data_IF_198752627818
#
_entry.id   IF_198752627818
#
_cell.length_a   1.000
_cell.length_b   1.000
_cell.length_c   1.000
_cell.angle_alpha   90.00
_cell.angle_beta   90.00
_cell.angle_gamma   90.00
#
_symmetry.space_group_name_H-M   'P 1'
#
loop_
_entity.id
_entity.type
_entity.pdbx_description
1 polymer ?
#
# COMPACT_ATOMS: atom_id res chain seq x y z
N UNK A 1 -6.56 -22.55 -7.09
CA UNK A 1 -6.93 -23.24 -5.66
C UNK A 1 -4.65 -23.55 -5.49
N UNK A 2 -4.70 -22.64 -4.55
CA UNK A 2 -3.25 -22.59 -3.47
C UNK A 2 -3.31 -23.90 -3.15
N UNK A 3 -2.11 -24.76 -3.11
CA UNK A 3 -1.89 -25.93 -2.26
C UNK A 3 -1.56 -25.39 -0.65
N UNK A 4 -1.75 -26.28 0.08
CA UNK A 4 -2.19 -26.00 1.86
C UNK A 4 -1.05 -25.77 2.11
N UNK A 5 0.49 -25.69 1.69
CA UNK A 5 1.49 -25.93 2.39
C UNK A 5 3.01 -24.91 2.04
N UNK A 6 2.66 -23.74 1.32
CA UNK A 6 3.55 -22.55 1.09
C UNK A 6 3.63 -21.29 2.59
N UNK A 7 4.95 -21.83 3.03
CA UNK A 7 4.95 -21.02 4.68
C UNK A 7 4.56 -19.49 4.02
N UNK A 8 3.78 -19.18 5.42
CA UNK A 8 3.40 -17.53 5.14
C UNK A 8 4.31 -16.45 5.02
N UNK A 9 4.50 -15.73 4.06
CA UNK A 9 6.22 -15.69 4.24
C UNK A 9 6.40 -14.44 5.39
N UNK A 10 5.63 -13.83 6.16
CA UNK A 10 5.70 -13.22 7.18
C UNK A 10 5.41 -13.93 8.17
N UNK A 11 6.22 -14.69 8.80
CA UNK A 11 5.77 -15.02 10.21
C UNK A 11 5.65 -14.25 11.23
N UNK A 12 4.33 -14.46 12.42
CA UNK A 12 4.28 -13.07 13.37
C UNK A 12 3.09 -13.27 13.88
N UNK A 13 2.53 -12.19 14.80
CA UNK A 13 1.32 -12.68 15.13
C UNK A 13 0.34 -11.23 14.99
N UNK A 14 1.04 -10.53 14.00
CA UNK A 14 0.33 -9.18 13.38
C UNK A 14 0.24 -9.61 11.86
N UNK A 15 -0.96 -9.24 11.52
CA UNK A 15 -1.04 -9.50 9.57
C UNK A 15 -0.57 -8.22 9.13
N UNK A 16 0.55 -9.05 8.24
CA UNK A 16 1.70 -8.23 7.42
C UNK A 16 0.93 -6.59 6.64
N UNK A 17 1.48 -5.87 6.28
CA UNK A 17 0.96 -4.70 5.85
C UNK A 17 1.47 -4.04 4.66
N UNK A 18 0.71 -3.96 3.89
CA UNK A 18 1.34 -3.69 1.87
C UNK A 18 0.93 -2.25 1.85
N UNK A 19 2.57 -1.96 1.65
CA UNK A 19 2.57 -0.55 1.56
C UNK A 19 2.12 0.20 -0.03
N UNK A 20 0.85 -0.13 -0.37
CA UNK A 20 -0.07 0.58 -1.35
C UNK A 20 0.30 1.47 -1.56
N UNK A 21 0.64 2.35 -0.69
CA UNK A 21 0.46 4.15 -1.25
C UNK A 21 1.54 4.48 -1.90
N UNK A 22 2.60 3.62 -2.09
CA UNK A 22 3.71 3.20 -2.87
C UNK A 22 4.19 3.37 -4.16
N UNK A 23 2.57 2.39 -4.92
CA UNK A 23 2.47 2.03 -5.93
C UNK A 23 1.85 3.64 -6.95
N UNK A 24 2.62 3.71 -7.75
CA UNK A 24 2.28 5.09 -8.56
C UNK A 24 1.00 4.55 -9.40
N UNK A 25 0.70 3.66 -10.16
CA UNK A 25 -0.24 3.41 -10.93
C UNK A 25 -1.76 3.74 -9.43
N UNK A 26 -1.58 2.94 -8.96
CA UNK A 26 -3.15 3.61 -7.66
C UNK A 26 -2.73 4.98 -7.61
N UNK A 27 -1.69 5.34 -7.37
CA UNK A 27 -1.63 6.95 -6.86
C UNK A 27 -2.13 7.89 -7.77
N UNK A 28 -1.55 7.56 -8.79
CA UNK A 28 -2.04 8.61 -10.34
C UNK A 28 -3.47 7.95 -10.36
N UNK A 29 -4.40 6.91 -10.28
CA UNK A 29 -5.83 6.58 -10.30
C UNK A 29 -7.00 7.26 -9.53
N UNK A 30 -5.91 7.41 -7.60
CA UNK A 30 -6.80 8.12 -6.65
C UNK A 30 -6.33 9.94 -6.52
N UNK A 31 -5.56 10.35 -7.72
CA UNK A 31 -5.02 11.67 -7.96
C UNK A 31 -4.46 12.10 -6.70
N UNK A 32 -3.43 11.20 -6.04
CA UNK A 32 -2.37 11.40 -4.95
C UNK A 32 -1.51 11.16 -5.39
N UNK A 33 -0.74 12.33 -4.42
CA UNK A 33 0.53 12.15 -4.83
C UNK A 33 1.76 11.84 -3.39
N UNK A 34 2.38 10.86 -3.79
CA UNK A 34 3.39 10.88 -2.63
C UNK A 34 4.57 11.64 -2.49
N UNK A 35 4.78 11.77 -1.18
CA UNK A 35 5.78 13.01 -0.98
C UNK A 35 6.84 12.00 -0.14
N UNK A 36 8.07 12.80 -0.14
CA UNK A 36 9.56 12.31 0.89
C UNK A 36 8.62 11.87 2.95
N UNK A 37 8.56 13.44 2.98
CA UNK A 37 7.58 13.28 4.02
C UNK A 37 6.52 13.12 4.57
N UNK A 38 5.56 12.97 3.55
CA UNK A 38 4.27 12.17 4.00
C UNK A 38 4.88 10.21 3.79
N UNK A 39 5.51 9.99 3.41
CA UNK A 39 6.17 8.55 3.59
C UNK A 39 6.74 8.71 4.55
N UNK A 40 7.63 9.32 4.89
CA UNK A 40 8.55 9.19 6.09
C UNK A 40 7.47 9.19 7.61
N UNK A 41 6.74 10.47 7.21
CA UNK A 41 5.26 9.44 8.48
C UNK A 41 4.44 8.61 8.28
N UNK A 42 4.03 8.65 7.73
CA UNK A 42 3.64 7.10 7.46
C UNK A 42 4.29 5.73 7.60
N UNK A 43 5.36 5.71 7.19
CA UNK A 43 6.30 4.43 7.68
C UNK A 43 7.23 4.88 9.16
N UNK A 44 6.82 5.93 9.57
CA UNK A 44 7.43 6.72 11.14
C UNK A 44 5.99 5.73 12.47
N UNK A 45 4.46 5.74 11.62
CA UNK A 45 3.52 5.70 12.65
C UNK A 45 3.20 3.91 12.56
N UNK A 46 3.36 3.52 11.20
CA UNK A 46 3.27 2.03 10.98
C UNK A 46 4.84 1.25 11.99
N UNK A 47 5.81 1.69 11.82
CA UNK A 47 6.94 1.67 12.39
C UNK A 47 7.11 1.35 13.87
N UNK A 48 6.58 2.80 14.89
CA UNK A 48 6.69 2.59 16.03
C UNK A 48 5.01 2.22 16.51
N UNK A 49 3.72 2.25 15.57
CA UNK A 49 2.65 1.65 16.17
C UNK A 49 2.31 0.22 16.13
N UNK A 50 3.04 -0.19 15.25
CA UNK A 50 2.73 -1.69 14.89
C UNK A 50 3.84 -2.46 15.02
N UNK A 51 3.72 -4.43 15.15
CA UNK A 51 4.79 -4.81 15.09
C UNK A 51 4.53 -5.88 13.76
N UNK A 52 3.62 -5.01 13.12
CA UNK A 52 3.41 -6.07 11.74
C UNK A 52 4.35 -6.07 10.84
N UNK A 53 4.91 -7.07 9.89
CA UNK A 53 6.09 -6.94 8.92
C UNK A 53 5.26 -6.17 7.81
N UNK A 54 6.05 -5.10 6.77
CA UNK A 54 5.82 -4.18 6.01
C UNK A 54 6.01 -4.71 4.92
N UNK A 55 5.88 -4.85 3.76
CA UNK A 55 5.97 -5.59 2.46
C UNK A 55 5.75 -5.20 1.00
N UNK A 56 6.41 -4.41 0.57
CA UNK A 56 5.66 -4.22 -0.86
C UNK A 56 6.60 -4.70 -2.43
N UNK A 57 5.64 -4.55 -3.29
CA UNK A 57 6.80 -5.35 -5.08
C UNK A 57 8.12 -3.93 -4.82
N UNK A 58 9.20 -4.64 -5.35
CA UNK A 58 10.35 -3.86 -5.71
C UNK A 58 9.95 -2.69 -6.21
N UNK A 59 9.06 -3.27 -7.56
CA UNK A 59 9.13 -2.57 -8.77
C UNK A 59 8.10 -1.06 -7.73
N UNK A 60 7.48 -0.79 -6.60
CA UNK A 60 6.54 -0.01 -6.59
C UNK A 60 7.63 0.97 -5.48
N UNK A 61 8.93 0.56 -5.50
CA UNK A 61 10.12 1.56 -4.70
C UNK A 61 11.33 2.40 -5.77
N UNK A 62 11.33 0.87 -6.68
CA UNK A 62 12.05 1.53 -8.53
C UNK A 62 11.33 2.37 -9.04
N UNK A 63 10.20 2.23 -9.31
CA UNK A 63 9.48 3.13 -10.09
C UNK A 63 8.34 4.59 -9.16
N UNK A 64 8.92 4.74 -8.04
CA UNK A 64 8.25 6.10 -6.90
C UNK A 64 9.30 7.06 -7.57
N UNK A 65 9.21 8.37 -8.58
CA UNK A 65 9.84 9.11 -8.87
C UNK A 65 9.56 10.25 -7.82
N UNK A 66 8.51 9.95 -7.15
CA UNK A 66 8.29 11.10 -5.80
C UNK A 66 10.00 10.83 -4.78
N UNK A 67 10.37 9.80 -4.57
CA UNK A 67 11.16 9.15 -3.41
C UNK A 67 12.42 9.85 -3.61
N UNK A 68 12.73 11.13 -2.95
CA UNK A 68 14.29 11.29 -2.71
C UNK A 68 15.59 10.51 -1.80
N UNK A 69 16.66 11.08 -2.31
CA UNK A 69 17.68 9.91 -1.72
C UNK A 69 17.46 10.07 -0.50
N UNK A 70 16.94 10.66 0.77
CA UNK A 70 16.57 10.68 2.19
C UNK A 70 15.27 9.73 2.45
N UNK A 71 14.57 9.32 1.44
CA UNK A 71 13.67 8.35 1.42
C UNK A 71 13.58 6.59 1.21
N UNK A 72 14.93 6.91 0.05
CA UNK A 72 15.72 5.99 0.06
C UNK A 72 16.43 5.03 0.05
N UNK A 73 17.27 5.82 1.71
CA UNK A 73 17.96 5.55 2.49
C UNK A 73 16.92 5.07 3.94
N UNK A 74 16.22 5.60 4.16
CA UNK A 74 15.12 5.06 4.93
C UNK A 74 14.29 4.02 5.12
N UNK A 75 13.90 3.69 3.67
CA UNK A 75 13.70 1.76 2.88
C UNK A 75 14.61 1.10 3.38
N UNK A 76 15.72 1.34 2.55
CA UNK A 76 16.78 0.54 2.81
C UNK A 76 17.52 0.22 4.20
N UNK A 77 17.30 1.13 5.38
CA UNK A 77 17.32 0.78 6.90
C UNK A 77 16.07 0.05 7.49
N UNK A 78 15.13 -0.16 6.90
CA UNK A 78 13.92 -0.86 7.27
C UNK A 78 14.05 -1.96 6.84
N UNK A 79 14.59 -2.45 5.36
CA UNK A 79 14.89 -3.83 5.01
C UNK A 79 16.13 -4.15 5.43
N UNK A 80 17.42 -3.69 5.93
CA UNK A 80 18.50 -4.10 6.58
C UNK A 80 17.53 -4.42 8.03
N UNK A 81 16.61 -4.00 8.26
CA UNK A 81 16.24 -3.88 9.82
C UNK A 81 15.32 -5.38 9.78
N UNK A 82 14.90 -5.91 8.68
CA UNK A 82 13.44 -6.97 8.87
C UNK A 82 12.33 -6.98 8.55
N UNK A 83 12.37 -4.76 8.57
CA UNK A 83 11.16 -4.62 8.59
C UNK A 83 9.99 -4.30 7.47
N UNK A 84 10.70 -3.74 6.53
CA UNK A 84 10.05 -3.95 5.16
C UNK A 84 10.69 -4.92 4.28
N UNK A 85 10.21 -6.03 3.70
CA UNK A 85 10.32 -6.87 3.26
C UNK A 85 10.13 -6.30 1.58
N UNK A 86 11.00 -5.98 0.77
CA UNK A 86 10.54 -6.26 -0.77
C UNK A 86 10.61 -7.50 -1.81
N UNK A 87 8.74 -7.44 -2.53
CA UNK A 87 8.81 -8.63 -3.24
C UNK A 87 8.91 -8.67 -4.28
N UNK A 88 9.51 -9.79 -4.75
CA UNK A 88 10.01 -9.99 -6.38
C UNK A 88 9.78 -11.63 -7.11
N UNK A 89 8.90 -11.35 -8.02
CA UNK A 89 9.12 -12.33 -9.16
C UNK A 89 10.69 -13.35 -9.14
N UNK A 90 11.73 -12.74 -9.29
CA UNK A 90 12.94 -12.15 -9.93
C UNK A 90 13.87 -12.92 -8.73
N UNK A 91 14.63 -13.64 -8.49
CA UNK A 91 15.67 -14.43 -7.16
C UNK A 91 16.85 -13.20 -7.50
N UNK A 92 16.93 -12.24 -8.15
CA UNK A 92 18.13 -11.50 -8.33
C UNK A 92 17.29 -9.85 -8.86
N UNK A 93 18.35 -9.03 -8.75
CA UNK A 93 18.15 -7.66 -8.84
C UNK A 93 18.63 -7.58 -10.92
N UNK A 94 19.19 -8.31 -11.10
CA UNK A 94 19.63 -8.21 -12.73
C UNK A 94 18.64 -9.15 -13.24
N UNK A 95 17.97 -10.17 -12.69
CA UNK A 95 17.15 -10.92 -13.19
C UNK A 95 15.65 -9.70 -13.39
N UNK A 96 15.63 -8.99 -12.41
CA UNK A 96 14.38 -8.49 -12.31
C UNK A 96 14.44 -7.39 -13.24
N UNK A 97 15.67 -6.48 -13.56
CA UNK A 97 15.81 -5.56 -14.19
C UNK A 97 15.80 -6.03 -15.47
N UNK A 98 16.38 -7.07 -16.23
CA UNK A 98 16.31 -7.74 -17.70
C UNK A 98 14.86 -8.03 -17.73
N UNK A 99 13.70 -8.98 -16.92
CA UNK A 99 12.31 -9.02 -16.95
C UNK A 99 11.88 -7.66 -17.01
N UNK A 100 11.76 -6.62 -16.45
CA UNK A 100 11.46 -5.27 -16.73
C UNK A 100 12.00 -4.69 -17.93
N UNK A 101 13.03 -4.95 -18.33
CA UNK A 101 13.66 -4.02 -19.12
C UNK A 101 12.54 -4.95 -20.92
N UNK A 102 12.50 -6.04 -20.91
CA UNK A 102 12.02 -7.18 -22.00
C UNK A 102 10.50 -6.28 -21.68
N UNK A 103 9.65 -6.51 -21.04
CA UNK A 103 7.88 -6.00 -20.78
C UNK A 103 7.77 -4.40 -20.99
N UNK A 104 9.00 -3.73 -20.64
CA UNK A 104 8.05 -2.15 -21.03
C UNK A 104 9.10 -1.90 -22.09
N UNK A 105 10.24 -2.27 -22.91
CA UNK A 105 10.34 -1.71 -24.29
C UNK A 105 9.87 -1.49 -24.91
N UNK A 106 8.63 -1.46 -25.44
CA UNK A 106 7.57 -0.82 -26.02
C UNK A 106 7.11 0.48 -25.40
N UNK A 107 7.41 0.57 -24.21
CA UNK A 107 7.25 2.22 -23.24
C UNK A 107 8.30 2.25 -22.61
N UNK A 108 9.33 2.17 -23.26
CA UNK A 108 10.38 2.41 -22.24
C UNK A 108 10.19 4.04 -21.74
N UNK A 109 10.19 5.13 -22.35
CA UNK A 109 9.97 6.66 -22.25
C UNK A 109 9.28 6.80 -20.75
N UNK A 110 8.24 5.92 -20.77
CA UNK A 110 7.36 5.91 -19.34
C UNK A 110 7.68 5.45 -18.11
N UNK A 111 9.22 4.35 -18.26
CA UNK A 111 10.05 3.55 -17.23
C UNK A 111 11.29 3.67 -17.57
N UNK A 112 11.82 5.32 -17.33
CA UNK A 112 13.33 5.41 -17.81
C UNK A 112 14.33 4.53 -16.90
N UNK A 113 13.86 4.79 -15.71
CA UNK A 113 14.58 4.10 -14.31
C UNK A 113 14.81 2.02 -14.92
N UNK A 114 14.38 1.77 -15.76
CA UNK A 114 14.81 0.72 -16.12
C UNK A 114 16.23 0.15 -17.36
N UNK A 115 16.16 1.63 -17.96
CA UNK A 115 17.28 2.18 -18.67
C UNK A 115 18.16 2.27 -19.01
N UNK A 116 18.23 3.00 -17.70
CA UNK A 116 19.68 4.08 -16.68
C UNK A 116 20.64 3.14 -16.80
N UNK A 117 21.86 3.70 -16.36
CA UNK A 117 23.36 2.47 -15.59
C UNK A 117 22.81 2.65 -13.90
N UNK A 118 22.01 3.54 -13.33
CA UNK A 118 21.70 3.52 -12.08
C UNK A 118 21.16 2.72 -11.22
N UNK A 119 21.48 1.30 -11.53
CA UNK A 119 20.96 0.14 -10.96
C UNK A 119 21.45 -0.90 -10.02
N UNK A 120 22.69 0.31 -9.48
CA UNK A 120 23.41 0.27 -8.25
C UNK A 120 22.52 0.63 -7.05
N UNK A 121 21.82 1.21 -7.06
CA UNK A 121 20.93 2.56 -6.14
C UNK A 121 19.70 0.87 -5.87
N UNK A 122 19.18 0.63 -6.68
CA UNK A 122 18.55 -0.89 -6.67
C UNK A 122 18.74 -1.62 -5.63
N UNK A 123 20.11 -1.94 -5.87
CA UNK A 123 21.29 -3.31 -5.22
C UNK A 123 20.82 -3.16 -3.71
N UNK A 124 20.50 -1.73 -2.59
CA UNK A 124 20.38 -1.43 -1.46
C UNK A 124 19.14 -1.54 -1.00
N UNK A 125 18.06 -2.42 -1.80
CA UNK A 125 16.84 -2.45 -1.33
C UNK A 125 15.93 -4.13 -1.79
N UNK A 126 17.31 -4.92 -2.55
CA UNK A 126 17.31 -6.32 -3.04
C UNK A 126 16.30 -7.35 -2.49
N UNK A 127 15.68 -7.94 -3.19
CA UNK A 127 14.43 -8.92 -3.11
C UNK A 127 14.68 -9.57 -2.07
N UNK A 128 13.62 -9.43 -0.72
CA UNK A 128 13.76 -10.26 0.49
C UNK A 128 13.17 -11.72 -0.18
N UNK A 129 12.02 -11.25 -0.35
CA UNK A 129 10.80 -12.28 -0.66
C UNK A 129 10.49 -12.77 -2.52
N UNK A 130 10.88 -13.88 -2.52
CA UNK A 130 10.46 -14.68 -4.05
C UNK A 130 8.92 -15.13 -3.80
N UNK A 131 8.10 -14.67 -4.96
CA UNK A 131 6.91 -14.58 -5.40
C UNK A 131 6.33 -15.61 -6.16
N UNK A 132 6.09 -16.57 -6.42
CA UNK A 132 6.63 -17.88 -7.43
C UNK A 132 5.54 -17.11 -8.94
N UNK A 133 4.26 -16.48 -8.57
CA UNK A 133 2.83 -16.51 -9.59
C UNK A 133 3.29 -15.32 -10.19
N UNK A 134 3.17 -15.03 -11.33
CA UNK A 134 2.85 -14.10 -11.89
C UNK A 134 1.79 -13.39 -11.57
N UNK A 135 1.68 -11.75 -11.84
CA UNK A 135 0.85 -10.88 -11.88
C UNK A 135 0.19 -11.12 -12.80
N UNK A 136 0.11 -11.16 -13.84
CA UNK A 136 -0.09 -11.31 -15.49
C UNK A 136 -1.89 -12.11 -15.55
N UNK A 137 -1.59 -13.52 -14.96
CA UNK A 137 -2.87 -14.31 -15.15
C UNK A 137 -3.30 -14.07 -14.34
N UNK A 138 -3.01 -13.50 -12.90
CA UNK A 138 -4.18 -13.38 -12.08
C UNK A 138 -5.04 -11.75 -12.32
N UNK A 139 -4.42 -10.92 -12.70
CA UNK A 139 -4.65 -9.93 -12.87
C UNK A 139 -5.52 -9.72 -14.28
N UNK A 140 -5.21 -10.87 -15.23
CA UNK A 140 -6.01 -11.38 -16.57
C UNK A 140 -7.68 -11.57 -16.50
N UNK A 141 -7.42 -12.76 -15.45
CA UNK A 141 -8.38 -13.88 -14.51
C UNK A 141 -9.50 -12.21 -13.87
N UNK A 142 -8.90 -11.68 -13.40
CA UNK A 142 -9.67 -10.29 -12.37
C UNK A 142 -9.95 -9.46 -12.90
N UNK A 143 -10.24 -8.73 -13.82
CA UNK A 143 -10.32 -7.93 -14.69
C UNK A 143 -11.06 -8.43 -15.91
N UNK A 144 -11.04 -10.18 -16.47
CA UNK A 144 -11.71 -10.38 -17.28
C UNK A 144 -13.06 -10.66 -16.38
N UNK A 145 -13.68 -11.24 -15.13
CA UNK A 145 -14.36 -11.44 -14.38
C UNK A 145 -15.29 -10.00 -14.28
N UNK A 146 -14.80 -8.95 -13.98
CA UNK A 146 -14.75 -7.62 -13.30
C UNK A 146 -15.75 -7.03 -15.15
N UNK A 147 -15.02 -7.27 -16.24
CA UNK A 147 -15.74 -6.50 -17.75
C UNK A 147 -16.47 -7.53 -17.67
N UNK A 148 -17.04 -8.53 -17.48
CA UNK A 148 -17.73 -9.89 -17.66
C UNK A 148 -19.29 -9.38 -16.60
N UNK A 149 -19.13 -8.63 -16.00
CA UNK A 149 -20.06 -8.67 -15.23
C UNK A 149 -21.25 -6.92 -15.71
N UNK A 150 -20.80 -6.79 -16.78
CA UNK A 150 -21.94 -5.86 -16.94
C UNK A 150 -23.09 -6.10 -17.87
N UNK A 151 -24.62 -5.20 -16.98
CA UNK A 151 -25.40 -5.50 -17.26
C UNK A 151 -26.62 -5.80 -16.35
N UNK A 152 -25.60 -5.54 -14.87
CA UNK A 152 -26.62 -5.55 -13.28
C UNK A 152 -27.39 -4.03 -13.68
N UNK A 153 -28.56 -4.51 -12.71
CA UNK A 153 -29.37 -2.93 -12.82
C UNK A 153 -28.73 -2.25 -12.28
N UNK A 154 -28.35 -0.87 -11.72
CA UNK A 154 -27.96 -0.06 -10.40
C UNK A 154 -26.64 0.27 -11.01
N UNK A 155 -25.94 -0.24 -12.04
CA UNK A 155 -24.36 0.74 -12.05
C UNK A 155 -24.44 1.65 -12.99
N UNK A 156 -23.45 2.40 -12.97
CA UNK A 156 -23.51 3.76 -13.47
C UNK A 156 -23.01 3.67 -14.93
N UNK A 157 -23.66 4.59 -15.62
CA UNK A 157 -23.12 4.66 -17.21
C UNK A 157 -21.37 4.92 -17.73
N UNK A 158 -20.71 5.27 -16.33
CA UNK A 158 -19.18 5.03 -16.92
C UNK A 158 -18.60 3.97 -16.59
N UNK A 159 -19.02 3.39 -15.79
CA UNK A 159 -18.38 1.90 -15.04
C UNK A 159 -19.16 0.93 -16.13
N UNK A 160 -20.04 1.34 -16.67
CA UNK A 160 -20.50 0.27 -17.93
C UNK A 160 -19.28 0.33 -19.11
N UNK A 161 -19.30 1.79 -19.25
CA UNK A 161 -18.65 2.12 -20.39
C UNK A 161 -16.83 1.43 -20.25
N UNK A 162 -16.67 1.64 -19.32
CA UNK A 162 -15.34 1.28 -18.72
C UNK A 162 -15.07 -0.44 -18.31
N UNK A 163 -16.04 -0.91 -18.20
CA UNK A 163 -16.01 -2.42 -18.56
C UNK A 163 -16.18 -3.16 -19.96
N UNK A 164 -16.98 -2.25 -20.90
CA UNK A 164 -16.72 -2.68 -21.97
C UNK A 164 -15.76 -2.21 -22.78
N UNK A 165 -14.73 -1.21 -22.70
CA UNK A 165 -13.64 -1.02 -22.64
C UNK A 165 -12.49 -1.79 -22.31
N UNK A 166 -12.61 -2.53 -21.23
CA UNK A 166 -11.93 -2.94 -20.79
C UNK A 166 -12.03 -4.53 -21.30
N UNK A 167 -13.06 -5.06 -21.85
CA UNK A 167 -13.86 -6.37 -22.50
C UNK A 167 -13.05 -6.60 -23.60
N UNK A 168 -12.71 -5.30 -24.49
CA UNK A 168 -12.81 -5.46 -25.98
C UNK A 168 -10.65 -5.63 -26.22
N UNK A 169 -10.33 -4.68 -24.78
CA UNK A 169 -9.09 -4.48 -24.69
C UNK A 169 -8.13 -5.96 -24.50
N UNK A 170 -8.72 -6.55 -23.31
CA UNK A 170 -8.63 -7.84 -23.35
C UNK A 170 -8.58 -9.10 -24.57
N UNK A 171 -9.94 -8.87 -25.15
CA UNK A 171 -10.13 -9.67 -26.01
C UNK A 171 -8.96 -9.38 -27.44
N UNK A 172 -8.11 -8.70 -27.22
CA UNK A 172 -7.55 -7.88 -28.14
C UNK A 172 -5.74 -8.33 -27.45
N UNK A 173 -5.47 -9.13 -26.70
CA UNK A 173 -4.03 -9.54 -25.70
C UNK A 173 -3.18 -10.33 -26.71
N UNK A 174 -2.11 -9.89 -26.14
CA UNK A 174 -0.88 -10.68 -26.68
C UNK A 174 -0.09 -10.43 -25.49
N UNK A 175 1.61 -10.95 -25.38
CA UNK A 175 2.38 -11.11 -24.63
C UNK A 175 2.40 -9.88 -23.68
N UNK A 176 1.91 -8.96 -23.92
CA UNK A 176 2.26 -7.54 -23.15
C UNK A 176 1.47 -7.14 -21.71
N UNK A 177 2.35 -5.96 -20.80
CA UNK A 177 1.96 -6.04 -19.30
C UNK A 177 0.82 -5.58 -19.32
N UNK A 178 -0.35 -6.06 -18.19
CA UNK A 178 -1.66 -5.16 -17.83
C UNK A 178 -1.32 -4.07 -16.97
N UNK A 179 -0.56 -3.11 -17.91
CA UNK A 179 -0.86 -1.61 -17.26
C UNK A 179 -2.19 -0.35 -17.71
N UNK A 180 -1.82 0.63 -17.05
CA UNK A 180 -2.93 1.26 -17.99
C UNK A 180 -2.72 2.05 -19.64
N UNK A 181 -1.04 1.73 -19.25
CA UNK A 181 -0.57 2.36 -21.23
C UNK A 181 -1.14 1.44 -22.49
N UNK A 182 -1.30 0.08 -21.87
CA UNK A 182 -2.17 -0.80 -22.58
C UNK A 182 -3.43 -0.37 -23.03
N UNK A 183 -4.31 -0.01 -22.03
CA UNK A 183 -5.80 0.26 -22.14
C UNK A 183 -5.84 1.74 -22.53
N UNK A 184 -4.77 2.52 -22.72
CA UNK A 184 -5.07 4.21 -23.12
C UNK A 184 -5.36 4.33 -24.71
N UNK A 185 -4.98 3.07 -25.61
CA UNK A 185 -5.57 3.04 -27.07
C UNK A 185 -7.04 2.98 -26.90
N UNK A 186 -7.76 2.52 -26.07
CA UNK A 186 -9.08 1.95 -26.41
C UNK A 186 -9.61 2.83 -25.67
N UNK A 187 -9.46 3.83 -24.61
CA UNK A 187 -9.90 5.08 -23.78
C UNK A 187 -9.99 6.11 -24.54
N UNK A 188 -8.83 6.55 -24.61
CA UNK A 188 -8.28 8.07 -25.56
C UNK A 188 -8.65 8.05 -26.78
N UNK A 189 -9.86 7.72 -27.65
CA UNK A 189 -10.75 8.10 -28.44
C UNK A 189 -11.51 9.43 -28.53
N UNK A 190 -11.63 9.82 -27.17
CA UNK A 190 -12.45 10.90 -26.71
C UNK A 190 -12.51 11.47 -25.44
N UNK A 191 -12.30 13.03 -25.37
CA UNK A 191 -12.58 13.39 -23.69
C UNK A 191 -13.58 13.26 -23.09
N UNK A 192 -14.81 12.82 -23.27
CA UNK A 192 -15.85 12.40 -23.04
C UNK A 192 -15.64 11.18 -22.46
N UNK A 193 -15.17 10.42 -22.08
CA UNK A 193 -14.50 9.34 -21.66
C UNK A 193 -13.83 8.85 -20.23
N UNK A 194 -12.93 10.35 -19.77
CA UNK A 194 -12.47 10.75 -18.82
C UNK A 194 -12.88 9.56 -17.60
N UNK A 195 -14.26 9.64 -16.86
CA UNK A 195 -14.82 8.73 -15.51
C UNK A 195 -14.79 7.57 -16.09
N UNK A 196 -14.65 6.93 -17.72
CA UNK A 196 -14.19 5.42 -17.90
C UNK A 196 -13.04 4.99 -17.43
N UNK A 197 -11.51 6.14 -17.85
CA UNK A 197 -10.08 6.19 -17.63
C UNK A 197 -10.17 5.73 -15.68
N UNK A 198 -10.90 6.60 -15.10
CA UNK A 198 -10.50 6.82 -13.87
C UNK A 198 -10.83 5.14 -13.12
N UNK A 199 -12.24 4.90 -13.80
CA UNK A 199 -12.54 3.39 -13.57
C UNK A 199 -11.51 2.27 -13.62
N UNK A 200 -11.22 2.19 -15.03
CA UNK A 200 -10.04 0.95 -15.64
C UNK A 200 -8.89 1.35 -14.60
N UNK A 201 -8.20 2.58 -14.57
CA UNK A 201 -7.01 2.84 -13.71
C UNK A 201 -7.36 2.28 -12.25
N UNK A 202 -8.58 2.74 -11.39
CA UNK A 202 -8.77 1.93 -10.28
C UNK A 202 -8.75 0.42 -10.07
N UNK A 203 -9.68 -0.10 -11.03
CA UNK A 203 -9.63 -1.80 -11.17
C UNK A 203 -8.09 -2.40 -11.59
N UNK A 204 -7.34 -1.63 -12.48
CA UNK A 204 -6.24 -2.68 -12.47
C UNK A 204 -5.28 -2.58 -10.87
N UNK A 205 -5.25 -0.93 -10.43
CA UNK A 205 -4.64 -0.84 -9.35
C UNK A 205 -5.45 -1.67 -8.18
N UNK A 206 -7.07 -2.30 -8.23
CA UNK A 206 -7.24 -3.01 -7.22
C UNK A 206 -6.86 -4.56 -7.81
N UNK A 207 -7.04 -4.87 -8.57
CA UNK A 207 -6.14 -6.42 -8.86
C UNK A 207 -4.76 -6.58 -8.33
N UNK A 208 -4.05 -5.40 -9.03
CA UNK A 208 -2.50 -5.37 -8.38
C UNK A 208 -2.70 -5.66 -6.71
N UNK A 209 -3.09 -4.40 -6.52
CA UNK A 209 -3.38 -4.78 -4.79
C UNK A 209 -3.59 -6.17 -4.02
N UNK A 210 -4.81 -6.31 -4.94
CA UNK A 210 -5.22 -7.22 -4.25
C UNK A 210 -4.59 -8.44 -4.41
N UNK A 211 -3.77 -8.97 -5.19
CA UNK A 211 -2.45 -10.08 -5.64
C UNK A 211 -1.59 -10.24 -4.61
N UNK A 212 -1.28 -8.82 -4.25
CA UNK A 212 0.01 -8.60 -3.17
C UNK A 212 -0.67 -9.40 -1.85
N UNK A 213 -2.07 -8.41 -1.49
CA UNK A 213 -2.86 -8.85 -0.38
C UNK A 213 -2.92 -10.55 -0.28
N UNK A 214 -3.18 -10.67 -1.20
CA UNK A 214 -3.59 -12.38 -1.61
C UNK A 214 -2.18 -13.29 -0.87
N UNK A 215 -1.30 -12.86 -1.51
CA UNK A 215 0.62 -13.31 -1.44
C UNK A 215 0.66 -13.30 -0.48
N UNK A 216 0.53 -12.50 0.44
CA UNK A 216 1.13 -11.92 2.00
C UNK A 216 0.07 -12.17 3.15
N UNK A 217 -0.99 -12.57 3.23
CA UNK A 217 -2.13 -12.53 3.20
C UNK A 217 -2.60 -11.28 4.16
N UNK A 218 -1.98 -10.30 3.79
CA UNK A 218 -1.62 -9.06 4.38
C UNK A 218 -3.25 -8.21 4.20
N UNK A 219 -2.53 -7.12 4.68
CA UNK A 219 -4.01 -5.82 4.81
C UNK A 219 -2.93 -4.83 4.32
N UNK A 220 -4.33 -3.63 4.50
CA UNK A 220 -3.58 -2.14 3.86
C UNK A 220 -3.12 -1.08 5.21
N UNK A 221 -2.25 -0.53 4.57
CA UNK A 221 -1.69 0.73 6.13
C UNK A 221 -3.50 1.96 5.48
N UNK A 222 -4.42 1.78 6.44
CA UNK A 222 -5.69 2.60 5.97
C UNK A 222 -4.90 4.28 6.80
N UNK A 223 -6.38 4.88 6.46
CA UNK A 223 -6.12 6.41 6.62
C UNK A 223 -5.14 7.29 6.19
N UNK A 224 -4.81 7.18 5.22
CA UNK A 224 -3.31 7.61 3.99
C UNK A 224 -4.12 8.23 3.49
N UNK A 225 -4.30 10.15 3.16
CA UNK A 225 -5.14 11.43 2.94
C UNK A 225 -4.87 10.60 1.57
N UNK A 226 -6.30 11.02 0.81
CA UNK A 226 -6.43 10.70 -0.23
C UNK A 226 -6.32 9.41 -1.08
N UNK A 227 -6.52 8.72 -0.06
CA UNK A 227 -6.75 6.96 -0.25
C UNK A 227 -7.89 6.36 -0.02
N UNK A 228 -8.83 6.96 0.54
CA UNK A 228 -10.07 6.42 1.43
C UNK A 228 -10.75 5.87 0.77
N UNK A 229 -10.89 5.91 -0.93
CA UNK A 229 -11.68 4.84 -1.82
C UNK A 229 -10.68 3.27 -1.92
N UNK A 230 -9.25 3.40 -1.73
CA UNK A 230 -8.58 2.02 -1.43
C UNK A 230 -9.16 1.83 -0.24
N UNK A 231 -8.61 2.24 1.20
CA UNK A 231 -9.36 2.09 2.78
C UNK A 231 -10.44 0.66 2.50
N UNK A 232 -11.48 1.68 1.94
CA UNK A 232 -12.76 1.00 1.42
C UNK A 232 -12.85 -0.55 0.71
N UNK A 233 -11.50 -0.32 -0.16
CA UNK A 233 -12.19 -1.67 -0.69
C UNK A 233 -11.20 -2.51 -0.95
N UNK A 234 -10.10 -2.24 -0.23
CA UNK A 234 -8.36 -3.18 0.22
C UNK A 234 -8.52 -3.55 1.77
N UNK A 235 -9.30 -2.68 2.37
CA UNK A 235 -8.61 -2.91 3.86
C UNK A 235 -9.62 -4.40 3.97
N UNK A 236 -9.47 -5.62 5.77
CA UNK A 236 -9.68 -6.65 6.09
C UNK A 236 -9.66 -6.00 6.95
N UNK A 237 -8.80 -5.72 8.11
CA UNK A 237 -8.56 -5.72 9.32
C UNK A 237 -8.28 -4.04 9.87
N UNK A 238 -8.99 -3.33 9.33
CA UNK A 238 -9.47 -1.94 9.99
C UNK A 238 -10.05 -1.83 11.03
N UNK A 239 -9.10 -1.32 11.98
CA UNK A 239 -8.57 -0.01 12.13
C UNK A 239 -7.24 -0.43 12.48
N UNK A 240 -6.67 -1.34 12.25
CA UNK A 240 -5.41 -2.02 13.15
C UNK A 240 -3.95 -1.57 11.99
N UNK A 241 -3.98 -1.04 11.24
CA UNK A 241 -3.06 -0.20 10.55
C UNK A 241 -3.10 1.09 10.34
N UNK A 242 -4.16 1.54 10.68
CA UNK A 242 -4.70 3.26 10.39
C UNK A 242 -4.37 3.91 11.02
N UNK A 243 -2.88 4.51 9.49
CA UNK A 243 -2.00 5.53 10.49
C UNK A 243 -2.49 6.47 10.90
N UNK A 244 -3.98 7.18 11.04
CA UNK A 244 -4.19 8.51 11.30
C UNK A 244 -4.62 8.05 13.01
N UNK A 245 -4.90 6.77 13.36
CA UNK A 245 -5.47 6.58 14.19
C UNK A 245 -4.00 6.31 15.53
N UNK A 246 -3.53 5.58 14.90
CA UNK A 246 -1.68 5.26 15.01
C UNK A 246 -0.94 6.69 15.75
N UNK A 247 -0.96 7.32 14.60
CA UNK A 247 -0.30 8.98 14.82
C UNK A 247 -1.06 9.52 16.41
N UNK A 248 -2.29 9.34 16.74
CA UNK A 248 -3.11 10.06 17.68
C UNK A 248 -2.76 8.95 19.40
N UNK A 249 -2.55 7.55 18.80
CA UNK A 249 -2.25 7.29 20.47
C UNK A 249 -0.73 7.43 20.49
N UNK A 250 0.43 7.47 19.51
CA UNK A 250 1.81 7.83 19.50
C UNK A 250 1.87 9.32 20.58
N UNK A 251 1.34 10.41 19.71
CA UNK A 251 1.47 11.72 20.07
C UNK A 251 1.19 11.64 21.51
N UNK A 252 -0.10 10.93 22.15
CA UNK A 252 -0.61 10.53 23.38
C UNK A 252 -0.02 10.18 24.28
N UNK A 253 1.18 8.90 24.02
CA UNK A 253 2.29 8.39 25.02
C UNK A 253 3.34 9.01 24.54
N UNK A 254 3.59 10.51 24.22
CA UNK A 254 4.33 11.14 24.25
C UNK A 254 5.59 10.92 22.73
N UNK A 255 5.64 10.38 22.09
CA UNK A 255 5.89 10.02 20.64
C UNK A 255 5.94 11.04 19.70
N UNK A 256 5.15 12.08 19.94
CA UNK A 256 4.74 12.81 18.77
C UNK A 256 6.29 13.80 18.54
N UNK A 257 7.23 14.13 19.15
CA UNK A 257 8.34 14.49 18.69
C UNK A 257 9.57 13.42 17.64
N UNK A 258 9.00 12.12 17.86
CA UNK A 258 9.57 11.13 16.67
C UNK A 258 8.78 11.03 16.06
N UNK A 259 7.24 11.83 15.62
CA UNK A 259 6.91 11.63 14.09
C UNK A 259 6.76 12.87 13.32
N UNK A 260 7.17 14.59 14.38
CA UNK A 260 7.53 14.93 14.05
C UNK A 260 8.76 16.16 13.17
N UNK A 261 9.60 15.28 13.65
CA UNK A 261 11.28 15.76 13.36
C UNK A 261 11.52 14.94 12.11
N UNK A 262 12.50 15.01 11.39
CA UNK A 262 13.06 14.27 10.36
C UNK A 262 13.76 12.79 11.16
N UNK A 263 13.91 11.52 10.28
CA UNK A 263 14.37 10.57 10.77
C UNK A 263 15.72 10.66 11.00
N UNK A 264 16.92 11.49 10.61
CA UNK A 264 17.76 11.51 10.37
C UNK A 264 18.46 12.86 11.73
N UNK A 265 17.09 13.84 12.21
CA UNK A 265 17.69 14.36 13.25
C UNK A 265 17.84 13.28 14.74
N UNK A 266 16.82 11.90 14.79
CA UNK A 266 16.74 11.22 15.73
C UNK A 266 17.71 9.50 15.01
N UNK A 267 18.48 9.58 14.68
CA UNK A 267 18.80 8.38 13.95
C UNK A 267 19.07 7.26 14.86
N UNK A 268 19.82 7.92 15.79
CA UNK A 268 20.48 6.64 17.02
C UNK A 268 18.92 5.91 17.89
N UNK A 269 18.39 6.84 18.01
CA UNK A 269 16.79 6.72 18.47
C UNK A 269 16.42 5.45 17.55
N UNK A 270 15.92 6.15 16.07
CA UNK A 270 15.33 5.50 15.24
C UNK A 270 16.33 3.78 15.09
N UNK A 271 17.52 3.45 15.02
CA UNK A 271 17.90 2.68 15.17
C UNK A 271 18.06 1.88 15.93
N UNK A 272 17.97 2.78 17.25
CA UNK A 272 17.79 1.54 18.73
C UNK A 272 16.35 0.82 18.48
N UNK A 273 14.89 1.56 18.43
CA UNK A 273 13.70 1.39 18.13
C UNK A 273 13.44 0.40 16.76
N UNK A 274 14.37 0.36 16.04
CA UNK A 274 14.36 -0.86 14.86
C UNK A 274 14.99 -2.46 15.38
N UNK A 275 15.35 -2.07 16.28
CA UNK A 275 16.50 -3.38 17.07
C UNK A 275 15.94 -4.42 17.80
N UNK A 276 14.68 -3.74 18.50
CA UNK A 276 14.07 -4.07 19.46
C UNK A 276 12.51 -4.21 18.83
N UNK A 277 12.26 -3.66 18.12
CA UNK A 277 10.70 -3.92 16.56
C UNK A 277 10.13 -5.28 17.14
N UNK A 278 9.06 -4.93 17.49
CA UNK A 278 8.06 -6.12 18.26
C UNK A 278 8.33 -6.93 19.36
N UNK A 279 9.71 -6.47 20.06
CA UNK A 279 10.20 -7.28 21.15
C UNK A 279 10.40 -6.53 22.45
N UNK A 280 10.30 -6.89 23.80
CA UNK A 280 10.36 -6.27 24.67
C UNK A 280 9.03 -5.16 25.24
N UNK A 281 9.68 -3.77 25.21
CA UNK A 281 8.74 -2.54 25.74
C UNK A 281 8.06 -2.83 24.24
N UNK A 282 8.73 -2.08 23.22
CA UNK A 282 8.06 -2.30 21.67
C UNK A 282 6.78 -2.88 21.57
N UNK A 283 7.00 -4.41 21.94
CA UNK A 283 6.20 -5.38 21.66
C UNK A 283 4.47 -5.34 22.43
N UNK A 284 5.13 -4.64 24.06
CA UNK A 284 3.92 -4.53 25.00
C UNK A 284 3.11 -3.32 24.45
N UNK A 285 3.66 -1.82 24.18
CA UNK A 285 3.13 -0.87 23.94
C UNK A 285 2.27 -1.22 22.52
N UNK A 286 2.78 -1.35 21.22
CA UNK A 286 1.65 -2.21 20.37
C UNK A 286 0.85 -3.08 20.51
N UNK A 287 0.48 -4.41 21.74
CA UNK A 287 -0.38 -4.92 22.30
C UNK A 287 -1.00 -4.08 22.66
N UNK A 288 -0.61 -2.84 23.49
CA UNK A 288 -1.51 -1.97 24.66
C UNK A 288 -2.14 -1.33 23.30
N UNK A 289 -1.52 -0.81 22.12
CA UNK A 289 -2.19 0.01 21.18
C UNK A 289 -3.70 -0.84 20.03
N UNK A 290 -3.25 -2.19 20.29
CA UNK A 290 -4.48 -2.82 19.90
C UNK A 290 -5.37 -2.54 20.57
N UNK A 291 -5.31 -3.31 21.81
CA UNK A 291 -6.68 -3.36 22.84
C UNK A 291 -7.14 -1.90 22.85
N UNK A 292 -6.67 -0.87 23.35
CA UNK A 292 -6.56 0.62 23.00
C UNK A 292 -8.06 0.87 21.83
N UNK A 293 -7.23 0.80 21.13
CA UNK A 293 -7.52 0.69 19.25
C UNK A 293 -8.74 -0.10 19.11
N UNK A 294 -9.04 -1.27 19.46
CA UNK A 294 -10.33 -2.14 19.39
C UNK A 294 -11.54 -1.55 20.59
N UNK A 295 -10.84 -0.94 21.67
CA UNK A 295 -11.98 -0.67 22.81
C UNK A 295 -12.60 0.75 22.52
N UNK A 296 -11.62 1.64 21.55
CA UNK A 296 -12.23 2.81 21.27
C UNK A 296 -13.01 2.53 19.70
N UNK A 297 -12.76 1.77 19.14
CA UNK A 297 -13.87 1.79 18.02
C UNK A 297 -14.91 0.91 17.99
N UNK A 298 -15.18 -0.37 19.07
CA UNK A 298 -16.07 -0.73 19.91
C UNK A 298 -16.95 0.36 20.42
N UNK A 299 -16.58 1.29 20.88
CA UNK A 299 -17.68 2.39 21.71
C UNK A 299 -17.96 3.46 20.42
N UNK A 300 -17.39 3.56 19.62
CA UNK A 300 -17.46 4.49 17.99
C UNK A 300 -18.70 3.27 17.45
N UNK A 301 -18.38 2.23 17.53
CA UNK A 301 -19.69 1.44 16.22
C UNK A 301 -21.06 1.45 16.83
N UNK A 302 -21.02 1.21 18.35
CA UNK A 302 -22.42 1.25 19.08
C UNK A 302 -22.83 2.13 18.99
N UNK A 303 -22.70 3.55 18.68
CA UNK A 303 -23.50 5.10 19.30
C UNK A 303 -23.96 5.42 17.47
N UNK A 304 -23.62 4.60 16.63
CA UNK A 304 -23.62 5.30 15.36
C UNK A 304 -24.46 3.67 14.16
N UNK A 305 -25.87 3.60 13.81
CA UNK A 305 -26.13 2.77 12.97
C UNK A 305 -25.70 2.15 11.98
N UNK A 306 -24.69 2.86 11.23
CA UNK A 306 -24.12 2.59 10.14
C UNK A 306 -22.82 3.75 10.00
N UNK A 307 -21.46 3.25 10.86
CA UNK A 307 -20.39 3.84 10.55
C UNK A 307 -19.55 3.38 9.44
N UNK A 308 -19.45 4.62 8.57
CA UNK A 308 -18.13 4.08 7.53
C UNK A 308 -16.75 4.46 8.40
N UNK A 309 -15.84 3.12 7.88
CA UNK A 309 -14.51 3.49 8.33
C UNK A 309 -14.06 4.76 8.23
N UNK A 310 -14.34 6.03 7.64
CA UNK A 310 -14.12 7.23 7.67
C UNK A 310 -14.81 8.28 8.83
N UNK A 311 -16.27 7.50 9.55
CA UNK A 311 -16.57 7.60 10.41
C UNK A 311 -16.13 7.60 11.95
N UNK A 312 -15.91 6.10 11.86
CA UNK A 312 -15.28 5.08 12.73
C UNK A 312 -13.78 5.95 13.39
N UNK A 313 -13.15 6.53 12.30
CA UNK A 313 -11.65 6.91 12.41
C UNK A 313 -12.34 8.20 13.04
N UNK A 314 -12.91 8.84 12.80
CA UNK A 314 -12.77 10.34 12.83
C UNK A 314 -13.75 10.46 14.63
N UNK A 315 -14.27 9.72 14.94
CA UNK A 315 -15.11 9.03 16.49
C UNK A 315 -13.68 8.83 17.28
N UNK A 316 -13.20 7.80 16.84
CA UNK A 316 -11.82 7.33 17.68
C UNK A 316 -11.04 8.34 18.05
N UNK A 317 -10.68 9.16 17.12
CA UNK A 317 -9.74 10.45 16.97
C UNK A 317 -10.17 11.43 17.87
N UNK A 318 -11.72 11.47 17.99
CA UNK A 318 -12.43 12.59 18.92
C UNK A 318 -12.35 12.20 20.57
N UNK A 319 -12.36 10.76 20.65
CA UNK A 319 -12.47 10.01 21.66
C UNK A 319 -10.92 10.30 22.31
N UNK A 320 -9.82 10.00 21.80
CA UNK A 320 -8.73 10.07 22.12
C UNK A 320 -7.97 11.86 22.10
N UNK A 321 -8.60 12.65 21.17
CA UNK A 321 -8.11 13.73 21.97
C UNK A 321 -9.10 14.25 23.40
N UNK A 322 -10.20 13.71 23.39
CA UNK A 322 -10.80 14.12 24.78
C UNK A 322 -10.03 13.79 26.10
N UNK A 323 -9.28 12.11 25.95
CA UNK A 323 -8.27 11.62 26.40
C UNK A 323 -7.38 12.57 26.91
N UNK A 324 -7.04 12.95 26.04
CA UNK A 324 -5.83 14.10 26.16
C UNK A 324 -5.98 15.32 27.08
N UNK A 325 -6.77 16.16 26.74
CA UNK A 325 -7.49 17.14 27.57
C UNK A 325 -7.62 17.19 28.99
N UNK A 326 -8.11 15.96 29.43
CA UNK A 326 -8.22 15.36 30.39
C UNK A 326 -7.15 14.98 31.35
N UNK A 327 -6.02 14.62 30.85
CA UNK A 327 -5.12 14.66 31.50
C UNK A 327 -4.39 15.90 31.85
N UNK A 328 -4.40 17.20 31.13
CA UNK A 328 -3.83 18.14 30.99
C UNK A 328 -4.36 19.04 32.31
N UNK A 329 -5.89 18.62 32.74
CA UNK A 329 -6.64 19.09 34.35
C UNK A 329 -6.43 18.39 35.37
N UNK A 330 -5.85 17.06 35.41
CA UNK A 330 -5.46 16.25 36.37
C UNK A 330 -4.41 16.10 37.15
#
# INVERSE_FOLDING_TARGET
MLSPSDPVPFAGGFRPIYLHFLDRELSQSANFQMTGALLEGILKRLVLGSAASLYCGISLIWENTALGEGSRILLSQLVHAGTLQPVSYNATVDEFIRSRQRLYQHDAARYPLYFTDDVDKLRLIRPIVYKPDDTTDYLEGYLGAWSATGGRSGVEPDETLARKLMFRALGTRDVQALTYSYFSPFVRAREENQPAEWAIRRQISLGYAGHYLQFGDGDIATGVPGLAFYDAMLSRDFPMGDVALLGSWLNMVGLGHLLSAPWQTNEDEWNGLLQIRGEGSHGRLVRLFRVLIHAVTSVSTRDSGKVTQFGVRNNAQAMIGQLVLAKDVS
#
